data_IF_066136397444
#
_entry.id   IF_066136397444
#
_cell.length_a   1.000
_cell.length_b   1.000
_cell.length_c   1.000
_cell.angle_alpha   90.00
_cell.angle_beta   90.00
_cell.angle_gamma   90.00
#
_symmetry.space_group_name_H-M   'P 1'
#
loop_
_entity.id
_entity.type
_entity.pdbx_description
1 polymer ?
#
# COMPACT_ATOMS: atom_id res chain seq x y z
N UNK A 1 15.25 7.99 -12.48
CA UNK A 1 14.56 7.68 -11.39
C UNK A 1 12.97 8.13 -11.13
N UNK A 2 12.15 7.71 -11.23
CA UNK A 2 10.63 7.54 -11.27
C UNK A 2 10.20 7.63 -10.12
N UNK A 3 9.99 8.70 -9.46
CA UNK A 3 9.49 8.42 -7.35
C UNK A 3 8.03 9.05 -8.13
N UNK A 4 6.96 7.73 -8.14
CA UNK A 4 5.73 8.14 -7.91
C UNK A 4 4.94 8.62 -6.75
N UNK A 5 4.36 9.80 -6.86
CA UNK A 5 3.86 10.30 -5.54
C UNK A 5 2.31 10.03 -5.23
N UNK A 6 2.40 9.85 -4.23
CA UNK A 6 1.39 8.82 -3.71
C UNK A 6 0.69 9.98 -2.38
N UNK A 7 -0.58 10.47 -2.90
CA UNK A 7 -1.01 11.39 -1.55
C UNK A 7 -2.08 10.54 -0.79
N UNK A 8 -2.03 10.34 0.34
CA UNK A 8 -3.07 9.73 1.15
C UNK A 8 -4.37 10.73 1.11
N UNK A 9 -4.56 11.62 0.98
CA UNK A 9 -6.25 11.93 0.70
C UNK A 9 -6.78 11.60 -0.65
N UNK A 10 -5.74 11.62 -1.39
CA UNK A 10 -6.62 10.82 -2.90
C UNK A 10 -6.95 9.21 -2.13
N UNK A 11 -6.45 9.02 -1.66
CA UNK A 11 -6.69 7.35 -1.18
C UNK A 11 -7.71 7.48 -0.10
N UNK A 12 -7.94 8.42 0.48
CA UNK A 12 -9.09 8.40 1.79
C UNK A 12 -10.67 8.84 0.66
N UNK A 13 -9.84 9.85 -0.05
CA UNK A 13 -11.44 10.22 -0.41
C UNK A 13 -11.85 8.89 -1.38
N UNK A 14 -10.65 8.40 -2.20
CA UNK A 14 -11.28 7.33 -3.15
C UNK A 14 -12.36 5.71 -2.35
N UNK A 15 -11.36 5.53 -1.29
CA UNK A 15 -12.14 5.02 -0.25
C UNK A 15 -13.87 5.16 0.49
N UNK A 16 -13.72 6.26 0.54
CA UNK A 16 -14.78 7.22 1.03
C UNK A 16 -15.86 6.84 0.10
N UNK A 17 -15.13 7.43 -1.16
CA UNK A 17 -16.73 7.06 -2.43
C UNK A 17 -16.75 5.75 -2.54
N UNK A 18 -16.42 4.98 -2.42
CA UNK A 18 -17.10 3.08 -2.22
C UNK A 18 -17.09 3.03 -1.07
N UNK A 19 -17.97 3.82 0.18
CA UNK A 19 -17.93 3.11 1.17
C UNK A 19 -17.01 1.84 1.58
N UNK A 20 -15.84 1.76 1.47
CA UNK A 20 -14.87 0.68 1.64
C UNK A 20 -14.74 0.66 3.52
N UNK A 21 -15.31 -0.50 3.54
CA UNK A 21 -14.79 -1.26 4.55
C UNK A 21 -13.07 -1.36 4.91
N UNK A 22 -12.46 -2.21 3.63
CA UNK A 22 -11.20 -2.46 4.20
C UNK A 22 -10.16 -1.83 2.60
N UNK A 23 -8.95 -1.67 2.26
CA UNK A 23 -8.78 -2.19 1.48
C UNK A 23 -7.35 -2.81 0.95
N UNK A 24 -6.57 -3.13 -0.57
CA UNK A 24 -5.26 -3.90 -0.04
C UNK A 24 -4.58 -2.80 -1.27
N UNK A 25 -3.19 -2.67 -0.99
CA UNK A 25 -2.10 -1.75 -2.17
C UNK A 25 -2.04 -2.87 -2.94
N UNK A 26 -1.37 -2.41 -3.63
CA UNK A 26 -0.63 -2.89 -4.61
C UNK A 26 0.50 -2.29 -5.74
N UNK A 27 1.69 -2.35 -5.28
CA UNK A 27 2.55 -1.64 -7.13
C UNK A 27 3.58 -3.00 -7.62
N UNK A 28 4.14 -2.74 -8.34
CA UNK A 28 5.17 -3.41 -9.02
C UNK A 28 6.48 -3.00 -9.28
N UNK A 29 6.85 -3.88 -9.09
CA UNK A 29 8.86 -3.62 -9.78
C UNK A 29 9.18 -4.20 -10.33
N UNK A 30 9.38 -3.40 -11.32
CA UNK A 30 9.80 -3.87 -12.85
C UNK A 30 11.04 -4.78 -13.08
N UNK A 31 11.73 -4.23 -11.95
CA UNK A 31 12.85 -5.42 -11.89
C UNK A 31 13.19 -6.79 -11.81
N UNK A 32 11.53 -6.99 -10.87
CA UNK A 32 11.30 -8.51 -10.45
C UNK A 32 11.76 -8.56 -8.94
N UNK A 33 12.47 -8.07 -8.59
CA UNK A 33 13.06 -7.37 -6.97
C UNK A 33 11.82 -7.55 -6.55
N UNK A 34 10.96 -8.19 -5.24
CA UNK A 34 10.50 -7.83 -4.05
C UNK A 34 10.52 -7.54 -2.88
N UNK A 35 11.97 -7.15 -2.44
CA UNK A 35 12.67 -6.53 -1.68
C UNK A 35 11.69 -5.26 -1.59
N UNK A 36 11.08 -5.05 -0.36
CA UNK A 36 10.18 -3.79 -0.19
C UNK A 36 11.50 -2.64 0.08
N UNK A 37 11.10 -1.82 -0.32
CA UNK A 37 12.09 -0.29 -0.01
C UNK A 37 11.79 0.29 1.10
N UNK A 38 12.37 1.30 1.69
CA UNK A 38 12.00 2.33 2.98
C UNK A 38 11.35 2.81 2.69
N UNK A 39 11.00 3.90 0.73
CA UNK A 39 9.61 4.40 0.48
C UNK A 39 8.26 3.64 0.71
N UNK A 40 8.48 2.40 0.26
CA UNK A 40 7.25 1.65 0.04
C UNK A 40 6.80 1.50 1.90
N UNK A 41 7.67 0.71 2.56
CA UNK A 41 7.51 1.16 4.32
C UNK A 41 6.67 2.37 4.56
N UNK A 42 7.28 3.47 4.15
CA UNK A 42 7.18 4.90 4.97
C UNK A 42 5.81 5.33 4.42
N UNK A 43 5.36 5.20 3.02
CA UNK A 43 4.58 5.81 2.64
C UNK A 43 3.12 4.80 3.16
N UNK A 44 3.22 2.85 3.34
CA UNK A 44 2.29 2.08 3.72
C UNK A 44 2.02 2.72 5.04
N UNK A 45 2.85 2.97 5.86
CA UNK A 45 2.83 3.41 7.42
C UNK A 45 1.97 4.83 7.14
N UNK A 46 2.21 5.79 6.31
CA UNK A 46 1.15 7.00 6.34
C UNK A 46 -0.37 6.51 5.87
N UNK A 47 -0.33 5.64 5.00
CA UNK A 47 -1.48 5.15 3.93
C UNK A 47 -2.35 4.48 5.55
N UNK A 48 -2.05 4.07 5.99
CA UNK A 48 -2.82 2.78 7.18
C UNK A 48 -2.95 4.38 8.40
N UNK A 49 -2.33 4.65 8.50
CA UNK A 49 -2.27 6.33 9.61
C UNK A 49 -3.61 7.07 8.94
N UNK A 50 -3.73 7.29 7.85
CA UNK A 50 -4.59 8.04 7.43
C UNK A 50 -6.18 7.35 7.26
N UNK A 51 -5.76 6.13 7.10
CA UNK A 51 -7.21 5.25 6.61
C UNK A 51 -7.90 4.63 7.65
N UNK A 52 -7.28 4.49 9.18
CA UNK A 52 -7.06 4.32 9.99
C UNK A 52 -8.33 5.24 10.72
N UNK A 53 -8.25 6.48 10.63
CA UNK A 53 -8.52 7.92 11.37
C UNK A 53 -10.31 7.77 10.29
N UNK A 54 -10.98 7.05 9.74
CA UNK A 54 -12.17 7.10 8.54
C UNK A 54 -12.03 5.74 8.86
N UNK A 55 -11.56 4.61 9.78
CA UNK A 55 -12.09 2.92 10.34
C UNK A 55 -12.10 2.34 8.83
N UNK A 56 -11.26 2.76 7.98
CA UNK A 56 -11.02 1.60 6.43
C UNK A 56 -9.34 0.72 6.87
N UNK A 57 -10.15 0.00 7.01
CA UNK A 57 -8.83 -1.52 7.44
C UNK A 57 -7.50 -1.32 5.80
N UNK A 58 -6.20 -1.26 6.26
CA UNK A 58 -5.59 -1.59 5.25
C UNK A 58 -5.04 -3.16 5.21
N UNK A 59 -5.60 -4.07 4.52
CA UNK A 59 -5.48 -5.76 4.73
C UNK A 59 -3.80 -6.41 4.53
N UNK A 60 -3.42 -5.81 3.08
CA UNK A 60 -2.29 -5.89 2.79
C UNK A 60 -1.35 -4.74 1.97
N UNK A 61 -0.24 -4.79 1.67
CA UNK A 61 0.34 -4.44 0.51
C UNK A 61 1.02 -4.97 -0.35
N UNK A 62 1.11 -5.45 -1.64
CA UNK A 62 1.61 -6.33 -2.12
C UNK A 62 2.84 -5.73 -3.39
N UNK A 63 3.78 -6.05 -3.09
CA UNK A 63 4.62 -5.81 -4.07
C UNK A 63 4.76 -6.99 -5.14
N UNK A 64 4.71 -6.72 -6.27
CA UNK A 64 4.87 -7.58 -7.69
C UNK A 64 5.73 -7.31 -8.52
N UNK A 65 6.63 -8.41 -8.26
CA UNK A 65 7.55 -8.55 -8.96
C UNK A 65 7.94 -9.90 -10.25
N UNK A 66 7.02 -9.83 -11.03
CA UNK A 66 6.79 -10.59 -12.11
C UNK A 66 5.94 -11.81 -11.22
N UNK A 67 6.45 -13.40 -11.61
CA UNK A 67 5.57 -14.45 -10.79
C UNK A 67 6.35 -14.50 -8.93
N UNK A 68 6.88 -13.38 -9.03
CA UNK A 68 6.58 -13.02 -7.51
C UNK A 68 6.11 -12.31 -6.91
N UNK A 69 5.44 -12.59 -5.41
CA UNK A 69 5.08 -11.25 -4.61
C UNK A 69 5.52 -11.49 -3.19
N UNK A 70 5.49 -9.80 -2.71
CA UNK A 70 5.91 -9.87 -1.26
C UNK A 70 4.48 -9.35 -0.66
N UNK A 71 3.99 -10.00 0.24
CA UNK A 71 3.19 -9.76 0.76
C UNK A 71 3.45 -8.59 2.31
N UNK A 72 3.04 -7.66 2.79
CA UNK A 72 3.21 -6.85 4.04
C UNK A 72 2.87 -7.62 5.15
N UNK A 73 1.37 -7.71 5.19
CA UNK A 73 0.68 -8.78 5.92
C UNK A 73 1.16 -9.84 6.57
N UNK A 74 1.90 -10.97 5.62
CA UNK A 74 2.67 -12.21 5.64
C UNK A 74 3.95 -11.92 6.70
N UNK A 75 4.15 -10.74 6.59
CA UNK A 75 5.59 -9.88 7.14
C UNK A 75 5.39 -9.22 8.55
N UNK A 76 4.27 -9.02 8.92
CA UNK A 76 4.12 -8.33 9.61
C UNK A 76 4.33 -6.72 9.85
N UNK A 77 4.16 -6.51 8.49
CA UNK A 77 4.20 -4.78 8.33
C UNK A 77 3.29 -3.69 8.25
N UNK A 78 1.60 -5.22 7.92
CA UNK A 78 0.70 -3.98 7.92
C UNK A 78 0.31 -4.49 9.71
#
# INVERSE_FOLDING_TARGET
>A
ISSTQVYPREVVKRALHFNAAAVIFAHNHPSGDITPSQADKSITQQLIKALQLIEVRVLDHLIIGGQQIFSFAEHGLV
#
